data_IF_712963247682
#
_entry.id   IF_712963247682
#
_cell.length_a   1.000
_cell.length_b   1.000
_cell.length_c   1.000
_cell.angle_alpha   90.00
_cell.angle_beta   90.00
_cell.angle_gamma   90.00
#
_symmetry.space_group_name_H-M   'P 1'
#
loop_
_entity.id
_entity.type
_entity.pdbx_description
1 polymer ?
#
# COMPACT_ATOMS: atom_id res chain seq x y z
N UNK A 1 25.02 5.42 -6.71
CA UNK A 1 24.56 5.93 -7.64
C UNK A 1 23.08 7.34 -6.62
N UNK A 2 22.53 6.94 -5.96
CA UNK A 2 21.59 7.77 -5.30
C UNK A 2 22.02 9.14 -4.83
N UNK A 3 23.41 9.03 -4.68
CA UNK A 3 23.66 10.66 -4.57
C UNK A 3 23.54 11.32 -6.02
N UNK A 4 23.64 11.31 -7.42
CA UNK A 4 23.26 11.91 -8.25
C UNK A 4 22.20 11.78 -9.12
N UNK A 5 21.51 10.55 -8.58
CA UNK A 5 20.18 10.14 -9.35
C UNK A 5 19.43 9.71 -7.82
N UNK A 6 18.68 10.93 -6.75
CA UNK A 6 18.45 10.33 -5.65
C UNK A 6 16.76 9.40 -6.09
N UNK A 7 16.30 9.41 -7.21
CA UNK A 7 14.67 8.35 -7.41
C UNK A 7 15.64 7.85 -8.71
N UNK A 8 14.76 6.66 -8.99
CA UNK A 8 15.28 5.75 -10.45
C UNK A 8 13.08 5.85 -10.68
N UNK A 9 13.48 5.36 -12.62
CA UNK A 9 12.09 4.60 -12.28
C UNK A 9 12.44 2.91 -12.91
N UNK A 10 11.57 2.42 -11.62
CA UNK A 10 11.89 1.06 -11.38
C UNK A 10 11.55 0.04 -12.55
N UNK A 11 10.53 0.31 -13.18
CA UNK A 11 10.47 -0.45 -14.28
C UNK A 11 9.00 0.42 -15.37
N UNK A 12 9.39 -0.12 -16.65
CA UNK A 12 8.80 0.68 -17.46
C UNK A 12 7.00 0.01 -17.84
N UNK A 13 6.97 -1.63 -16.80
CA UNK A 13 5.81 -2.07 -16.95
C UNK A 13 4.97 -1.56 -15.22
N UNK A 14 4.12 -0.50 -15.86
CA UNK A 14 3.39 0.11 -15.08
C UNK A 14 2.06 -0.60 -14.52
N UNK A 15 1.94 -1.95 -15.14
CA UNK A 15 0.28 -3.05 -14.49
C UNK A 15 0.58 -2.76 -12.78
N UNK A 16 -0.89 -2.50 -12.74
CA UNK A 16 -0.52 -2.41 -10.69
C UNK A 16 -0.15 -4.09 -10.44
N UNK A 17 -0.69 -5.14 -11.09
CA UNK A 17 -0.28 -6.93 -10.11
C UNK A 17 1.08 -6.63 -10.61
N UNK A 18 1.82 -6.30 -11.67
CA UNK A 18 3.19 -6.62 -11.63
C UNK A 18 3.86 -5.33 -10.85
N UNK A 19 3.58 -4.82 -11.01
CA UNK A 19 4.25 -3.40 -9.74
C UNK A 19 4.38 -3.93 -8.71
N UNK A 20 3.21 -5.09 -7.94
CA UNK A 20 3.52 -5.23 -6.55
C UNK A 20 5.39 -6.62 -6.14
N UNK A 21 5.21 -7.12 -7.49
CA UNK A 21 6.50 -7.77 -7.21
C UNK A 21 7.60 -6.96 -7.87
N UNK A 22 7.65 -5.76 -8.76
CA UNK A 22 8.85 -4.55 -8.96
C UNK A 22 9.09 -3.89 -7.76
N UNK A 23 8.10 -3.28 -6.70
CA UNK A 23 8.45 -2.69 -6.32
C UNK A 23 8.57 -3.52 -4.56
N UNK A 24 8.13 -4.68 -4.64
CA UNK A 24 8.57 -5.43 -3.00
C UNK A 24 10.35 -5.82 -3.73
N UNK A 25 10.41 -6.31 -4.81
CA UNK A 25 11.91 -6.67 -5.20
C UNK A 25 12.82 -5.52 -4.85
N UNK A 26 12.51 -4.15 -5.37
CA UNK A 26 13.02 -2.86 -5.72
C UNK A 26 13.76 -2.36 -4.57
N UNK A 27 12.16 -2.91 -3.20
CA UNK A 27 12.61 -2.62 -1.81
C UNK A 27 13.67 -3.30 -0.98
N UNK A 28 13.97 -4.21 -1.43
CA UNK A 28 14.94 -5.27 -0.90
C UNK A 28 16.38 -4.13 -0.76
N UNK A 29 16.54 -3.20 -1.82
CA UNK A 29 18.02 -2.63 -2.27
C UNK A 29 17.76 -1.57 -2.12
N UNK A 30 17.09 -1.08 -2.28
CA UNK A 30 16.53 0.42 -2.47
C UNK A 30 15.36 1.03 -1.66
N UNK A 31 15.69 2.05 -0.33
CA UNK A 31 14.37 2.43 0.22
C UNK A 31 13.26 3.32 -0.89
N UNK A 32 12.02 3.26 -0.16
CA UNK A 32 10.45 3.15 -1.26
C UNK A 32 10.52 4.92 -1.33
N UNK A 33 11.74 6.28 -1.14
CA UNK A 33 11.51 7.34 -1.23
C UNK A 33 12.39 7.19 -2.86
N UNK A 34 13.00 6.13 -2.85
CA UNK A 34 13.65 6.80 -4.06
C UNK A 34 12.81 5.64 -5.45
N UNK A 35 11.82 5.09 -5.18
CA UNK A 35 11.47 4.34 -6.60
C UNK A 35 9.91 5.65 -6.62
N UNK A 36 10.32 5.89 -8.04
CA UNK A 36 9.39 6.41 -8.76
C UNK A 36 7.81 5.27 -8.96
N UNK A 37 7.20 5.85 -8.72
CA UNK A 37 5.83 4.56 -8.75
C UNK A 37 4.25 5.07 -9.44
N UNK A 38 3.89 5.22 -10.18
CA UNK A 38 2.97 6.15 -11.03
C UNK A 38 1.57 4.92 -11.21
N UNK A 39 0.54 5.52 -11.36
CA UNK A 39 -0.89 5.01 -11.79
C UNK A 39 -0.50 5.02 -13.74
N UNK A 40 -0.91 4.14 -13.80
CA UNK A 40 -1.35 4.14 -15.73
C UNK A 40 -2.56 4.18 -16.13
N UNK A 41 -2.45 4.34 -17.19
CA UNK A 41 -3.96 4.12 -18.18
C UNK A 41 -4.18 2.60 -18.09
N UNK A 42 -5.57 2.13 -18.23
CA UNK A 42 -6.49 0.84 -18.56
C UNK A 42 -7.12 0.93 -19.77
N UNK A 43 -6.87 -0.41 -20.79
CA UNK A 43 -6.00 -1.11 -20.49
C UNK A 43 -4.43 -1.07 -20.30
N UNK A 44 -3.90 -1.88 -19.83
CA UNK A 44 -2.34 -1.53 -19.32
C UNK A 44 -1.31 -1.65 -20.42
N UNK A 45 -0.52 -0.89 -21.55
CA UNK A 45 0.09 -0.95 -22.47
C UNK A 45 1.10 -2.41 -22.50
N UNK A 46 0.87 -3.06 -22.30
CA UNK A 46 1.63 -3.96 -22.34
C UNK A 46 1.16 -5.40 -21.79
N UNK A 47 0.50 -5.76 -20.45
CA UNK A 47 -0.16 -6.78 -20.61
C UNK A 47 -1.78 -6.53 -20.80
N UNK A 48 -2.10 -5.84 -21.08
CA UNK A 48 -3.48 -5.32 -21.71
C UNK A 48 -4.46 -5.49 -20.31
N UNK A 49 -3.96 -5.85 -19.26
CA UNK A 49 -4.51 -6.43 -17.98
C UNK A 49 -5.51 -4.97 -17.86
N UNK A 50 -6.95 -5.08 -17.44
CA UNK A 50 -7.67 -3.86 -16.81
C UNK A 50 -8.13 -3.66 -15.34
N UNK A 51 -7.65 -3.16 -14.48
CA UNK A 51 -7.47 -2.87 -13.20
C UNK A 51 -7.82 -1.95 -12.08
N UNK A 52 -9.13 -2.16 -11.45
CA UNK A 52 -9.36 -0.68 -10.66
C UNK A 52 -8.70 0.37 -10.22
N UNK A 53 -9.23 1.44 -10.65
CA UNK A 53 -8.55 2.82 -10.46
C UNK A 53 -7.84 2.86 -9.14
N UNK A 54 -8.56 2.38 -7.82
CA UNK A 54 -8.40 2.12 -6.60
C UNK A 54 -7.23 1.36 -6.44
N UNK A 55 -6.96 -0.07 -6.97
CA UNK A 55 -6.02 -0.89 -6.74
C UNK A 55 -4.72 -0.08 -7.34
N UNK A 56 -4.77 0.50 -8.16
CA UNK A 56 -4.05 1.11 -9.58
C UNK A 56 -3.03 2.06 -8.12
N UNK A 57 -4.04 2.82 -7.28
CA UNK A 57 -3.74 4.06 -6.76
C UNK A 57 -2.73 3.53 -5.87
N UNK A 58 -4.04 2.70 -4.74
CA UNK A 58 -2.90 1.75 -3.98
C UNK A 58 -1.64 1.40 -3.93
N UNK A 59 -1.10 0.88 -5.11
CA UNK A 59 -0.19 0.16 -5.39
C UNK A 59 0.87 1.08 -5.68
N UNK A 60 0.55 2.18 -6.46
CA UNK A 60 1.41 3.02 -6.99
C UNK A 60 1.94 4.09 -5.63
N UNK A 61 1.03 4.23 -4.39
CA UNK A 61 1.56 4.86 -3.28
C UNK A 61 2.35 4.43 -2.39
N UNK A 62 3.17 3.13 -2.87
CA UNK A 62 4.16 2.50 -2.18
C UNK A 62 5.76 2.95 -2.60
N UNK A 63 5.34 4.01 -3.44
CA UNK A 63 6.76 4.71 -3.50
C UNK A 63 6.42 6.25 -3.65
N UNK A 64 7.29 6.73 -4.43
CA UNK A 64 6.77 8.71 -5.23
C UNK A 64 6.16 8.31 -6.26
N UNK A 65 4.61 8.81 -5.76
CA UNK A 65 3.85 8.54 -6.32
C UNK A 65 2.85 9.77 -7.49
N UNK A 66 2.81 9.08 -8.61
CA UNK A 66 2.61 9.86 -9.66
C UNK A 66 1.53 9.26 -10.17
N UNK A 67 1.05 10.23 -12.11
CA UNK A 67 0.05 9.76 -13.01
C UNK A 67 0.77 10.10 -14.18
N UNK A 68 0.27 8.43 -14.98
CA UNK A 68 0.63 8.72 -16.39
C UNK A 68 -0.79 8.35 -17.27
N UNK A 69 -1.89 9.06 -17.19
CA UNK A 69 -2.78 9.13 -17.81
C UNK A 69 -3.59 10.20 -17.63
N UNK A 70 -4.72 10.27 -18.51
CA UNK A 70 -5.30 11.85 -17.83
C UNK A 70 -6.49 11.71 -17.07
N UNK A 71 -6.14 12.64 -16.78
CA UNK A 71 -6.34 12.81 -14.88
C UNK A 71 -7.74 13.99 -14.40
N UNK A 72 -8.49 13.90 -15.28
CA UNK A 72 -9.86 14.60 -14.89
C UNK A 72 -11.05 13.64 -13.99
N UNK A 73 -10.46 13.04 -13.06
CA UNK A 73 -11.50 12.27 -12.27
C UNK A 73 -11.49 12.79 -10.77
N UNK A 74 -12.96 12.77 -10.16
CA UNK A 74 -12.39 13.30 -8.29
C UNK A 74 -12.06 11.91 -7.45
N UNK A 75 -12.37 11.41 -8.19
CA UNK A 75 -10.92 9.88 -7.61
C UNK A 75 -9.86 10.30 -7.39
N UNK A 76 -9.53 10.56 -8.76
CA UNK A 76 -8.33 11.36 -8.17
C UNK A 76 -7.39 12.17 -7.71
N UNK A 77 -8.28 13.44 -7.39
CA UNK A 77 -8.16 14.46 -6.68
C UNK A 77 -7.87 13.82 -5.27
N UNK A 78 -9.24 12.55 -4.90
CA UNK A 78 -9.08 12.19 -3.24
C UNK A 78 -7.87 11.05 -3.45
N UNK A 79 -7.34 10.29 -4.30
CA UNK A 79 -6.18 10.11 -3.91
C UNK A 79 -4.91 10.52 -4.04
N UNK A 80 -4.59 11.63 -4.54
CA UNK A 80 -3.28 12.62 -4.12
C UNK A 80 -3.73 13.47 -2.87
N UNK A 81 -5.06 13.58 -2.76
CA UNK A 81 -5.00 13.99 -1.18
C UNK A 81 -4.88 13.17 0.14
N UNK A 82 -5.07 11.97 -0.14
CA UNK A 82 -4.85 10.97 0.79
C UNK A 82 -3.39 10.53 1.35
N UNK A 83 -2.98 10.25 -0.48
CA UNK A 83 -1.48 10.64 -0.27
C UNK A 83 -0.44 11.59 0.03
N UNK A 84 -0.82 12.44 0.26
CA UNK A 84 -0.42 13.77 0.60
C UNK A 84 -0.30 14.05 2.08
N UNK A 85 -1.11 13.32 2.63
CA UNK A 85 -0.96 12.82 4.13
C UNK A 85 -0.23 11.95 4.29
N UNK A 86 -0.41 10.55 3.88
CA UNK A 86 0.88 9.69 3.93
C UNK A 86 1.98 10.00 3.47
N UNK A 87 2.73 10.82 2.99
CA UNK A 87 3.57 10.88 2.30
C UNK A 87 5.14 10.84 2.82
N UNK A 88 4.99 11.39 4.08
CA UNK A 88 6.06 11.52 5.06
C UNK A 88 5.96 10.14 5.52
N UNK A 89 5.40 9.50 5.80
CA UNK A 89 5.93 8.16 6.48
C UNK A 89 5.48 7.09 5.38
N UNK A 90 5.41 7.02 3.98
CA UNK A 90 5.37 6.27 3.25
C UNK A 90 6.78 6.25 3.02
N UNK A 91 7.35 7.87 2.75
CA UNK A 91 8.99 8.00 2.37
C UNK A 91 9.97 7.61 2.63
N UNK A 92 9.59 7.95 3.84
CA UNK A 92 11.23 8.33 5.48
C UNK A 92 10.30 7.42 6.35
N UNK A 93 9.33 6.79 6.60
CA UNK A 93 8.95 5.49 7.64
C UNK A 93 10.01 4.16 7.24
N UNK A 94 9.68 3.42 8.19
CA UNK A 94 10.22 1.81 8.20
C UNK A 94 9.18 1.13 7.31
N UNK A 95 9.63 0.92 6.51
CA UNK A 95 8.90 -0.39 5.79
C UNK A 95 9.03 -1.52 6.17
N UNK A 96 7.67 -2.27 6.99
CA UNK A 96 7.33 -3.87 6.75
C UNK A 96 6.63 -4.12 5.97
N UNK A 97 7.16 -5.59 5.37
CA UNK A 97 6.39 -6.70 4.57
C UNK A 97 5.49 -7.63 5.28
N UNK A 98 4.14 -7.43 5.32
CA UNK A 98 3.67 -8.27 6.13
C UNK A 98 3.14 -9.82 5.60
N UNK A 99 2.95 -9.21 3.58
CA UNK A 99 2.73 -10.55 2.77
C UNK A 99 3.24 -10.42 1.58
N UNK A 100 4.15 -11.46 1.18
CA UNK A 100 4.91 -11.30 -0.30
C UNK A 100 4.30 -11.22 -1.20
N UNK A 101 4.19 -10.70 -2.59
CA UNK A 101 3.37 -10.97 -3.82
C UNK A 101 3.82 -11.93 -4.65
N UNK A 102 5.23 -12.53 -4.20
CA UNK A 102 5.71 -13.64 -5.02
C UNK A 102 4.97 -14.90 -4.74
N UNK A 103 5.02 -14.76 -3.11
CA UNK A 103 4.26 -16.44 -2.67
C UNK A 103 3.05 -16.76 -2.36
N UNK A 104 1.78 -15.31 -2.80
CA UNK A 104 0.87 -15.27 -2.16
C UNK A 104 -0.26 -14.78 -3.27
N UNK A 105 -1.23 -15.38 -3.66
CA UNK A 105 -2.32 -14.67 -4.16
C UNK A 105 -2.66 -13.03 -3.47
N UNK A 106 -2.04 -12.61 -2.45
CA UNK A 106 -2.02 -11.39 -1.43
C UNK A 106 -0.61 -10.72 -1.62
N UNK A 107 -0.93 -9.23 -1.58
CA UNK A 107 0.13 -8.81 -0.88
C UNK A 107 -0.53 -8.24 0.33
N UNK A 108 0.72 -7.45 0.89
CA UNK A 108 0.47 -6.27 2.01
C UNK A 108 1.86 -5.72 2.45
N UNK A 109 1.92 -4.58 2.96
CA UNK A 109 2.76 -3.76 3.42
C UNK A 109 1.83 -2.89 4.50
N UNK A 110 3.29 -1.98 5.33
CA UNK A 110 3.00 -0.96 6.07
C UNK A 110 4.00 -0.16 6.25
N UNK A 111 4.42 0.85 6.42
CA UNK A 111 5.11 2.41 6.60
C UNK A 111 4.47 2.62 8.07
N UNK A 112 5.73 2.37 8.90
CA UNK A 112 5.54 3.46 10.14
C UNK A 112 6.49 4.60 10.13
N UNK A 113 5.68 5.27 10.62
CA UNK A 113 6.63 6.97 10.64
C UNK A 113 7.85 6.74 11.97
N UNK A 114 8.48 7.57 12.01
CA UNK A 114 10.02 7.65 12.75
C UNK A 114 9.54 7.61 14.03
N UNK A 115 8.69 8.56 14.18
CA UNK A 115 7.86 8.82 15.29
C UNK A 115 7.06 7.71 16.28
N UNK A 116 6.78 6.49 15.80
CA UNK A 116 5.98 5.25 15.81
C UNK A 116 4.27 6.18 16.43
N UNK A 117 4.11 6.94 14.99
CA UNK A 117 2.72 7.62 16.04
C UNK A 117 1.59 7.01 14.58
N UNK A 118 2.04 7.40 13.11
CA UNK A 118 1.60 7.21 12.47
C UNK A 118 2.21 5.61 11.39
N UNK A 119 0.74 5.17 10.99
CA UNK A 119 1.31 3.61 10.42
C UNK A 119 0.54 3.68 9.39
N UNK A 120 0.91 3.47 7.98
CA UNK A 120 -0.21 3.57 6.52
C UNK A 120 -0.14 1.73 6.38
N UNK A 121 -1.12 1.10 5.94
CA UNK A 121 -0.95 -0.38 6.40
C UNK A 121 -1.99 -0.26 4.60
N UNK A 122 -1.02 -1.15 3.61
CA UNK A 122 -1.87 -0.92 2.32
C UNK A 122 -1.69 -3.06 2.24
N UNK A 123 -2.78 -2.92 1.39
CA UNK A 123 -3.27 -4.92 1.17
C UNK A 123 -3.92 -4.68 -0.29
N UNK A 124 -3.26 -5.94 -0.90
CA UNK A 124 -3.91 -6.32 -2.46
C UNK A 124 -4.24 -7.53 -2.33
N UNK A 125 -5.21 -7.95 -2.66
CA UNK A 125 -5.68 -9.07 -3.70
C UNK A 125 -5.63 -9.21 -4.43
N UNK A 126 -4.95 -10.40 -5.76
CA UNK A 126 -4.71 -10.63 -6.83
C UNK A 126 -6.27 -10.72 -7.38
N UNK A 127 -6.49 -11.99 -7.32
CA UNK A 127 -7.36 -12.83 -7.89
C UNK A 127 -8.32 -13.12 -6.96
N UNK A 128 -9.92 -13.12 -6.73
CA UNK A 128 -10.78 -13.76 -6.31
C UNK A 128 -11.07 -15.25 -5.82
N UNK A 129 -11.11 -15.64 -4.50
CA UNK A 129 -11.44 -17.01 -4.43
C UNK A 129 -12.63 -17.54 -3.92
N UNK A 130 -12.88 -19.15 -4.48
CA UNK A 130 -14.30 -19.08 -3.67
C UNK A 130 -13.81 -19.53 -2.46
N UNK A 131 -15.10 -19.51 -1.52
CA UNK A 131 -15.42 -20.02 -0.12
C UNK A 131 -14.26 -19.39 0.75
N UNK A 132 -14.24 -17.75 0.47
CA UNK A 132 -13.08 -17.06 1.61
C UNK A 132 -13.79 -16.80 3.05
N UNK A 133 -12.66 -17.36 3.86
CA UNK A 133 -13.11 -16.97 5.20
C UNK A 133 -12.92 -16.01 5.51
N UNK A 134 -13.40 -15.23 6.28
CA UNK A 134 -13.01 -13.69 6.91
C UNK A 134 -11.24 -13.75 7.38
N UNK A 135 -10.60 -12.83 6.73
CA UNK A 135 -9.53 -13.25 6.80
C UNK A 135 -8.63 -11.54 8.07
N UNK A 136 -7.79 -11.52 8.66
CA UNK A 136 -7.20 -10.78 9.63
C UNK A 136 -5.89 -10.43 8.96
N UNK A 137 -5.63 -9.38 8.68
CA UNK A 137 -3.85 -8.62 8.48
C UNK A 137 -3.18 -8.32 9.75
N UNK A 138 -2.29 -9.12 10.24
CA UNK A 138 -1.50 -8.73 11.38
C UNK A 138 -0.21 -7.66 10.68
N UNK A 139 -0.30 -6.82 11.81
CA UNK A 139 0.94 -5.34 11.95
C UNK A 139 1.75 -5.99 12.74
N UNK A 140 3.06 -5.16 11.94
CA UNK A 140 3.96 -5.53 12.99
C UNK A 140 5.14 -4.03 13.84
N UNK A 141 5.38 -4.44 14.70
CA UNK A 141 6.56 -3.48 15.14
C UNK A 141 5.50 -2.01 15.81
N UNK A 142 4.38 -2.25 16.23
CA UNK A 142 3.77 -1.16 17.33
C UNK A 142 3.61 -1.65 18.33
N UNK A 143 3.75 -0.33 19.32
CA UNK A 143 4.17 -0.92 21.18
C UNK A 143 2.38 -1.42 21.27
N UNK A 144 2.80 -2.09 22.16
CA UNK A 144 1.75 -3.41 22.32
C UNK A 144 1.17 -2.73 23.82
N UNK A 145 1.89 -1.62 24.49
CA UNK A 145 1.10 -1.09 25.31
C UNK A 145 -0.47 0.31 24.91
N UNK A 146 0.09 0.76 23.66
CA UNK A 146 -0.36 1.74 23.05
C UNK A 146 -1.73 1.09 22.56
N UNK A 147 -2.53 2.62 22.25
CA UNK A 147 -3.80 2.23 21.82
C UNK A 147 -3.80 2.88 20.01
N UNK A 148 -4.48 2.42 19.15
CA UNK A 148 -4.30 3.20 17.63
C UNK A 148 -5.54 3.23 16.91
N UNK A 149 -6.17 4.29 16.78
CA UNK A 149 -7.04 4.72 16.10
C UNK A 149 -7.15 4.29 14.53
N UNK A 150 -7.79 3.37 13.90
CA UNK A 150 -8.35 3.50 12.15
C UNK A 150 -8.54 4.36 11.84
N UNK A 151 -8.33 5.61 11.31
CA UNK A 151 -8.80 7.14 10.69
C UNK A 151 -10.04 6.87 10.00
N UNK A 152 -10.20 5.54 9.27
CA UNK A 152 -11.16 5.40 7.90
C UNK A 152 -12.08 5.31 8.87
N UNK A 153 -12.59 4.12 9.90
CA UNK A 153 -13.45 3.95 10.60
C UNK A 153 -13.97 4.30 11.72
N UNK A 154 -12.90 4.83 12.53
CA UNK A 154 -12.75 5.36 13.92
C UNK A 154 -12.68 4.43 14.99
N UNK A 155 -12.44 3.04 14.55
CA UNK A 155 -12.07 2.15 15.34
C UNK A 155 -11.18 2.51 16.46
N UNK A 156 -11.05 2.08 17.57
CA UNK A 156 -9.69 2.14 18.33
C UNK A 156 -9.19 0.34 18.79
N UNK A 157 -7.69 0.17 18.68
CA UNK A 157 -7.32 -1.34 18.86
C UNK A 157 -6.10 -0.86 19.71
N UNK A 158 -6.05 -1.77 20.43
CA UNK A 158 -4.75 -2.00 20.75
C UNK A 158 -3.71 -2.94 20.55
N UNK A 159 -2.40 -1.47 20.67
CA UNK A 159 -1.24 -2.48 19.70
C UNK A 159 -1.26 -4.08 19.39
N UNK A 160 -1.08 -4.53 20.55
CA UNK A 160 -1.35 -6.05 20.81
C UNK A 160 -1.52 -6.35 20.59
N UNK A 161 -3.48 -6.29 20.08
CA UNK A 161 -4.67 -6.75 19.80
C UNK A 161 -4.54 -6.30 18.00
N UNK A 162 -3.80 -5.77 17.16
CA UNK A 162 -3.33 -5.35 15.91
C UNK A 162 -2.00 -6.18 14.89
N UNK A 163 -1.26 -6.38 16.27
CA UNK A 163 -0.25 -7.66 15.79
C UNK A 163 -0.19 -9.49 16.24
N UNK A 164 -1.37 -9.23 17.23
CA UNK A 164 -1.59 -10.56 17.34
C UNK A 164 -2.58 -11.15 16.48
N UNK A 165 -3.96 -10.61 16.86
CA UNK A 165 -5.43 -10.62 16.08
C UNK A 165 -5.24 -10.17 15.05
N UNK A 166 -4.87 -9.06 14.36
CA UNK A 166 -4.93 -8.08 13.26
C UNK A 166 -5.97 -7.35 12.99
N UNK A 167 -5.90 -6.26 12.08
CA UNK A 167 -6.76 -5.41 11.30
C UNK A 167 -8.06 -6.54 10.07
N UNK A 168 -9.47 -6.42 10.57
CA UNK A 168 -10.08 -6.98 9.50
C UNK A 168 -10.06 -6.67 8.25
N UNK A 169 -9.67 -7.46 7.38
CA UNK A 169 -9.26 -6.73 5.94
C UNK A 169 -11.12 -6.65 5.52
N UNK A 170 -12.04 -7.08 6.03
CA UNK A 170 -13.30 -7.11 5.05
C UNK A 170 -13.48 -7.93 3.49
N UNK A 171 -15.06 -7.71 3.52
CA UNK A 171 -14.92 -8.61 2.14
C UNK A 171 -14.59 -7.36 0.75
N UNK A 172 -13.81 -7.87 0.01
CA UNK A 172 -13.48 -7.72 -1.14
C UNK A 172 -13.64 -8.60 -2.12
N UNK A 173 -14.83 -7.52 -2.85
CA UNK A 173 -15.02 -8.62 -4.01
C UNK A 173 -14.55 -8.52 -5.43
N UNK A 174 -14.34 -9.46 -6.23
CA UNK A 174 -13.81 -9.51 -7.70
C UNK A 174 -12.43 -9.21 -7.47
N UNK A 175 -11.79 -9.71 -8.53
CA UNK A 175 -10.28 -9.51 -8.98
C UNK A 175 -9.57 -8.01 -8.60
N UNK A 176 -8.54 -8.12 -8.39
CA UNK A 176 -7.36 -7.17 -8.55
C UNK A 176 -8.10 -5.67 -7.37
N UNK A 177 -8.11 -6.31 -6.49
CA UNK A 177 -8.95 -5.55 -5.13
C UNK A 177 -7.77 -4.73 -3.91
N UNK A 178 -7.99 -3.90 -3.72
CA UNK A 178 -7.01 -2.83 -2.62
C UNK A 178 -7.72 -2.01 -1.83
N UNK A 179 -7.10 -2.00 -0.58
CA UNK A 179 -7.54 -1.29 0.33
C UNK A 179 -6.26 -0.61 1.35
N UNK A 180 -6.49 0.57 1.67
CA UNK A 180 -5.27 0.87 2.72
C UNK A 180 -6.08 1.49 3.95
N UNK A 181 -5.58 1.35 4.95
CA UNK A 181 -5.55 2.16 6.42
C UNK A 181 -4.28 2.86 7.18
N UNK A 182 -4.87 3.78 7.76
CA UNK A 182 -4.28 4.86 8.17
C UNK A 182 -4.41 4.19 9.72
N UNK A 183 -3.21 4.06 10.39
CA UNK A 183 -3.60 3.84 11.90
C UNK A 183 -2.81 4.93 12.51
N UNK A 184 -3.28 5.57 13.99
CA UNK A 184 -2.70 6.27 14.42
C UNK A 184 -2.93 6.47 16.31
N UNK A 185 -1.87 6.26 16.26
CA UNK A 185 -1.45 6.17 18.05
C UNK A 185 -2.63 7.58 18.73
N UNK A 186 -3.41 6.80 19.95
CA UNK A 186 -4.23 7.78 20.37
C UNK A 186 -3.01 8.01 21.59
N UNK A 187 -3.10 9.47 22.05
CA UNK A 187 -2.18 9.96 23.10
C UNK A 187 -2.97 9.26 24.41
#
# INVERSE_FOLDING_TARGET
MLYYAPQCWTSDDTDAIERLMIQEGTSLVYPTSSMGSHVSAVPNHQVHRITPLNTRGVVAMAGSFGYELDVEKEEVKKQVEFYKNIRSTVQFGDLYRLKSSFDSNEAAWMNLSKDGKEVVVSYVKKYSEANVIPRRLKVKALDENSLYEVIETGEVFGGDELMYIGLEIGELMGDYQAKNWTLRKVD
#
